data_IF_059505262930
#
_entry.id   IF_059505262930
#
_cell.length_a   1.000
_cell.length_b   1.000
_cell.length_c   1.000
_cell.angle_alpha   90.00
_cell.angle_beta   90.00
_cell.angle_gamma   90.00
#
_symmetry.space_group_name_H-M   'P 1'
#
loop_
_entity.id
_entity.type
_entity.pdbx_description
1 polymer ?
#
# COMPACT_ATOMS: atom_id res chain seq x y z
N UNK A 1 -2.64 -10.43 -21.53
CA UNK A 1 -2.03 -9.82 -22.69
C UNK A 1 -3.10 -10.28 -24.17
N UNK A 2 -3.38 -9.21 -24.69
CA UNK A 2 -4.06 -9.27 -26.16
C UNK A 2 -5.27 -9.01 -25.68
N UNK A 3 -5.73 -7.73 -24.85
CA UNK A 3 -7.07 -7.25 -25.05
C UNK A 3 -8.04 -8.00 -24.35
N UNK A 4 -7.64 -8.99 -23.18
CA UNK A 4 -8.75 -10.07 -22.84
C UNK A 4 -8.24 -9.55 -21.49
N UNK A 5 -9.06 -9.30 -20.30
CA UNK A 5 -9.26 -9.37 -18.83
C UNK A 5 -9.63 -10.89 -17.99
N UNK A 6 -8.85 -11.43 -17.45
CA UNK A 6 -9.27 -12.82 -16.37
C UNK A 6 -9.36 -12.27 -15.20
N UNK A 7 -10.54 -12.83 -14.66
CA UNK A 7 -11.08 -12.90 -13.26
C UNK A 7 -10.11 -13.98 -12.66
N UNK A 8 -9.74 -13.35 -11.26
CA UNK A 8 -8.68 -14.31 -10.81
C UNK A 8 -8.85 -14.40 -9.56
N UNK A 9 -9.90 -14.11 -8.77
CA UNK A 9 -10.20 -13.87 -6.97
C UNK A 9 -10.59 -15.30 -7.10
N UNK A 10 -11.58 -16.10 -7.56
CA UNK A 10 -11.01 -18.02 -7.19
C UNK A 10 -10.02 -18.38 -7.20
N UNK A 11 -8.89 -18.37 -7.83
CA UNK A 11 -7.74 -19.03 -8.25
C UNK A 11 -6.52 -17.89 -7.09
N UNK A 12 -6.87 -16.54 -6.72
CA UNK A 12 -6.20 -16.29 -5.48
C UNK A 12 -7.15 -16.21 -4.21
N UNK A 13 -7.52 -17.23 -4.25
CA UNK A 13 -8.68 -17.13 -2.96
C UNK A 13 -9.77 -16.30 -2.18
N UNK A 14 -8.98 -15.16 -3.03
CA UNK A 14 -9.81 -13.78 -2.76
C UNK A 14 -12.13 -13.94 -2.52
N UNK A 15 -11.81 -14.72 -3.49
CA UNK A 15 -13.46 -14.74 -4.00
C UNK A 15 -14.13 -15.19 -2.36
N UNK A 16 -14.10 -15.86 -1.76
CA UNK A 16 -14.05 -17.16 -0.67
C UNK A 16 -13.85 -16.18 0.42
N UNK A 17 -12.82 -15.21 0.60
CA UNK A 17 -12.34 -14.58 1.42
C UNK A 17 -12.91 -12.83 1.76
N UNK A 18 -13.86 -12.43 1.00
CA UNK A 18 -14.41 -10.85 0.49
C UNK A 18 -16.17 -11.54 0.02
N UNK A 19 -16.56 -12.67 0.09
CA UNK A 19 -18.15 -13.08 0.06
C UNK A 19 -18.94 -12.53 0.71
N UNK A 20 -18.52 -12.23 2.12
CA UNK A 20 -19.50 -11.52 3.15
C UNK A 20 -19.21 -10.03 3.51
N UNK A 21 -18.82 -9.59 2.60
CA UNK A 21 -18.21 -8.06 2.75
C UNK A 21 -18.25 -7.47 1.64
N UNK A 22 -18.55 -5.80 1.68
CA UNK A 22 -18.62 -5.56 0.70
C UNK A 22 -17.47 -4.15 1.71
N UNK A 23 -16.34 -3.65 0.31
CA UNK A 23 -15.37 -2.84 0.06
C UNK A 23 -15.76 -2.00 -0.71
N UNK A 24 -15.06 -1.05 0.38
CA UNK A 24 -15.61 0.69 -0.56
C UNK A 24 -13.75 1.45 -0.81
N UNK A 25 -13.03 1.07 -0.22
CA UNK A 25 -11.73 1.66 -0.33
C UNK A 25 -10.43 0.21 -0.42
N UNK A 26 -9.95 0.46 -1.15
CA UNK A 26 -8.26 -0.35 -1.07
C UNK A 26 -7.33 -0.28 -1.70
N UNK A 27 -6.13 -0.70 -0.88
CA UNK A 27 -5.13 -0.50 -0.58
C UNK A 27 -3.94 -1.40 -1.05
N UNK A 28 -3.07 -1.15 -2.04
CA UNK A 28 -2.30 -2.42 -2.65
C UNK A 28 -0.90 -2.29 -2.47
N UNK A 29 -0.38 -2.43 -1.06
CA UNK A 29 0.82 -1.76 -0.11
C UNK A 29 1.98 -3.08 -0.11
N UNK A 30 2.98 -3.28 0.25
CA UNK A 30 3.84 -4.09 0.68
C UNK A 30 3.72 -3.89 2.60
N UNK A 31 3.04 -4.78 3.23
CA UNK A 31 2.87 -4.31 4.65
C UNK A 31 3.11 -4.97 5.80
N UNK A 32 4.38 -5.90 5.21
CA UNK A 32 5.02 -6.53 6.12
C UNK A 32 6.99 -6.54 5.35
N UNK A 33 7.06 -5.34 4.33
CA UNK A 33 8.36 -5.31 4.20
C UNK A 33 9.13 -6.76 3.23
N UNK A 34 8.20 -7.57 2.32
CA UNK A 34 8.64 -8.43 2.12
C UNK A 34 8.73 -8.90 0.87
N UNK A 35 8.77 -7.76 -0.24
CA UNK A 35 8.75 -7.10 -1.47
C UNK A 35 7.17 -7.31 -2.71
N UNK A 36 6.61 -8.02 -1.41
CA UNK A 36 5.39 -8.44 -1.84
C UNK A 36 4.10 -7.51 -1.86
N UNK A 37 3.18 -7.40 -2.51
CA UNK A 37 2.27 -6.25 -2.53
C UNK A 37 0.88 -6.81 -1.91
N UNK A 38 0.46 -6.43 -0.51
CA UNK A 38 -0.40 -7.19 0.12
C UNK A 38 -1.73 -6.01 -0.45
N UNK A 39 -3.10 -6.40 0.50
CA UNK A 39 -4.65 -6.12 -0.24
C UNK A 39 -4.68 -5.72 1.30
N UNK A 40 -5.22 -4.56 1.39
CA UNK A 40 -6.20 -3.47 2.43
C UNK A 40 -7.33 -3.67 1.84
N UNK A 41 -8.69 -3.48 2.61
CA UNK A 41 -9.66 -3.43 1.79
C UNK A 41 -10.80 -2.72 3.55
N UNK A 42 -11.08 -1.19 3.03
CA UNK A 42 -11.94 -0.98 4.12
C UNK A 42 -13.33 -1.35 4.02
N UNK A 43 -13.72 -1.25 4.83
CA UNK A 43 -15.28 -2.07 4.95
C UNK A 43 -16.52 -1.37 5.26
N UNK A 44 -18.08 -1.58 4.83
CA UNK A 44 -19.12 -1.25 5.42
C UNK A 44 -20.07 -0.92 4.40
N UNK A 45 -21.21 -1.92 5.16
CA UNK A 45 -22.26 -1.89 3.98
C UNK A 45 -22.97 -0.48 3.81
N UNK A 46 -23.73 -0.69 3.01
CA UNK A 46 -24.89 0.26 2.51
C UNK A 46 -26.33 0.10 2.63
N UNK A 47 -25.94 -1.40 2.94
CA UNK A 47 -27.57 -2.10 2.89
C UNK A 47 -27.91 -3.25 3.91
N UNK A 48 -28.92 -2.86 5.05
CA UNK A 48 -29.27 -4.05 5.77
C UNK A 48 -29.41 -5.17 4.68
N UNK A 49 -29.02 -6.07 5.37
CA UNK A 49 -29.06 -7.55 4.66
C UNK A 49 -30.96 -8.23 4.42
N UNK A 50 -31.74 -7.20 5.40
CA UNK A 50 -33.25 -7.05 5.09
C UNK A 50 -33.65 -6.20 4.15
N UNK A 51 -33.06 -5.61 3.49
CA UNK A 51 -33.23 -4.55 2.09
C UNK A 51 -33.80 -3.07 2.37
N UNK A 52 -33.14 -2.53 3.58
CA UNK A 52 -33.47 -1.08 4.19
C UNK A 52 -31.86 -0.58 4.05
N UNK A 53 -32.00 -0.01 2.64
CA UNK A 53 -31.30 1.67 2.78
C UNK A 53 -30.73 2.80 3.86
N UNK A 54 -31.92 2.46 4.55
CA UNK A 54 -31.92 3.83 5.66
C UNK A 54 -30.47 2.98 6.85
N UNK A 55 -30.50 1.47 7.08
CA UNK A 55 -29.47 1.19 7.82
C UNK A 55 -28.22 0.83 7.39
N UNK A 56 -26.89 1.05 7.49
CA UNK A 56 -25.59 0.98 7.03
C UNK A 56 -25.51 0.12 8.18
N UNK A 57 -24.64 -1.21 7.68
CA UNK A 57 -24.14 -2.50 8.12
C UNK A 57 -22.37 -1.95 8.69
N UNK A 58 -21.92 -1.86 10.03
CA UNK A 58 -20.73 -1.63 10.43
C UNK A 58 -20.32 -2.96 10.20
N UNK A 59 -18.87 -3.04 9.44
CA UNK A 59 -18.24 -3.98 9.20
C UNK A 59 -16.85 -4.26 9.64
N UNK A 60 -16.17 -4.91 9.44
CA UNK A 60 -14.80 -5.17 10.37
C UNK A 60 -13.49 -4.89 8.76
N UNK A 61 -12.62 -4.25 8.97
CA UNK A 61 -11.59 -4.15 7.63
C UNK A 61 -11.37 -5.65 7.16
N UNK A 62 -10.60 -5.46 6.33
CA UNK A 62 -9.57 -6.85 5.97
C UNK A 62 -8.41 -6.87 5.18
N UNK A 63 -7.51 -7.74 6.02
CA UNK A 63 -5.82 -7.69 5.43
C UNK A 63 -6.11 -8.93 4.44
N UNK A 64 -4.97 -8.49 3.94
CA UNK A 64 -4.83 -10.12 3.08
C UNK A 64 -3.31 -9.98 2.40
N UNK A 65 -2.54 -11.33 3.25
CA UNK A 65 -1.41 -11.18 2.82
C UNK A 65 -0.98 -11.60 1.33
N UNK A 66 -0.27 -11.49 0.60
CA UNK A 66 0.20 -11.74 -0.40
C UNK A 66 1.26 -13.19 -0.24
N UNK A 67 1.48 -14.24 -0.88
CA UNK A 67 1.63 -15.69 -0.45
C UNK A 67 2.37 -15.86 -1.45
N UNK A 68 2.77 -15.12 -2.33
CA UNK A 68 3.95 -15.05 -3.47
C UNK A 68 3.84 -15.93 -4.21
N UNK A 69 2.61 -16.68 -5.07
CA UNK A 69 2.26 -17.74 -5.67
C UNK A 69 1.12 -17.76 -5.85
N UNK A 70 0.23 -16.53 -6.08
CA UNK A 70 -0.53 -15.92 -7.05
C UNK A 70 -1.87 -16.19 -6.23
N UNK A 71 -1.94 -16.51 -4.60
CA UNK A 71 -2.95 -16.59 -3.86
C UNK A 71 -2.91 -15.52 -2.30
N UNK A 72 -3.77 -15.29 -1.72
CA UNK A 72 -3.40 -14.39 -0.58
C UNK A 72 -4.23 -14.68 0.81
N UNK A 73 -3.71 -14.98 1.37
CA UNK A 73 -4.02 -15.04 3.04
C UNK A 73 -4.91 -14.14 3.69
N UNK A 74 -5.68 -14.76 4.47
CA UNK A 74 -6.72 -13.75 5.68
C UNK A 74 -5.54 -13.29 6.59
N UNK A 75 -4.93 -12.68 6.62
CA UNK A 75 -4.21 -11.98 7.96
C UNK A 75 -4.92 -10.73 8.87
N UNK A 76 -6.20 -10.63 8.93
CA UNK A 76 -7.51 -9.57 9.80
C UNK A 76 -7.30 -10.61 11.16
N UNK A 77 -7.22 -11.31 11.45
CA UNK A 77 -6.98 -12.28 13.01
C UNK A 77 -6.00 -12.34 13.34
N UNK A 78 -4.78 -11.61 12.82
CA UNK A 78 -3.83 -11.56 13.34
C UNK A 78 -2.88 -10.11 13.19
N UNK A 79 -3.98 -9.34 12.68
CA UNK A 79 -3.64 -7.59 12.60
C UNK A 79 -3.25 -6.79 14.03
N UNK A 80 -4.30 -7.62 15.09
CA UNK A 80 -4.45 -6.91 16.13
C UNK A 80 -5.62 -7.22 16.36
N UNK A 81 -6.30 -7.28 17.94
CA UNK A 81 -7.03 -7.35 18.94
C UNK A 81 -8.42 -6.29 18.12
N UNK A 82 -7.56 -5.39 17.69
CA UNK A 82 -8.66 -4.14 17.57
C UNK A 82 -9.12 -4.38 16.40
N UNK A 83 -8.06 -4.54 15.14
CA UNK A 83 -8.64 -4.52 13.52
C UNK A 83 -9.00 -5.79 13.89
N UNK A 84 -9.03 -6.71 13.95
CA UNK A 84 -9.81 -7.93 13.75
C UNK A 84 -11.49 -7.80 14.66
N UNK A 85 -11.74 -6.86 15.15
CA UNK A 85 -13.35 -6.71 15.93
C UNK A 85 -13.82 -5.32 15.51
N UNK A 86 -13.27 -4.25 15.62
CA UNK A 86 -13.74 -3.10 15.72
C UNK A 86 -14.46 -3.04 13.65
N UNK A 87 -15.40 -2.56 14.51
CA UNK A 87 -16.72 -2.78 13.70
C UNK A 87 -16.68 -1.49 12.65
N UNK A 88 -16.96 -1.24 11.73
CA UNK A 88 -17.48 0.63 11.54
C UNK A 88 -18.03 0.45 9.84
N UNK A 89 -18.66 1.35 9.77
CA UNK A 89 -19.29 1.60 8.02
C UNK A 89 -17.90 2.59 7.61
N UNK A 90 -17.04 2.18 7.59
CA UNK A 90 -15.40 2.59 6.77
C UNK A 90 -15.73 2.61 5.41
N UNK A 91 -14.93 4.02 4.93
CA UNK A 91 -15.10 4.29 3.61
C UNK A 91 -13.58 4.67 2.54
N UNK A 92 -12.75 5.44 3.22
CA UNK A 92 -11.78 5.93 2.55
C UNK A 92 -10.85 5.19 3.55
N UNK A 93 -9.74 5.06 2.73
CA UNK A 93 -8.05 4.48 3.10
C UNK A 93 -6.99 5.35 2.66
N UNK A 94 -5.83 6.06 3.82
CA UNK A 94 -4.94 5.84 3.56
C UNK A 94 -3.62 5.83 4.02
N UNK A 95 -2.66 5.38 3.69
CA UNK A 95 -1.22 5.15 3.75
C UNK A 95 -0.10 5.56 3.96
N UNK A 96 0.52 5.39 4.81
CA UNK A 96 2.25 5.95 5.22
C UNK A 96 2.80 5.40 6.35
N UNK A 97 3.74 5.75 6.42
CA UNK A 97 5.07 5.65 7.68
C UNK A 97 5.05 6.90 8.49
N UNK A 98 4.08 6.95 9.00
CA UNK A 98 4.10 8.13 9.68
C UNK A 98 5.13 8.71 11.19
N UNK A 99 5.13 7.57 11.21
CA UNK A 99 6.84 7.60 12.40
C UNK A 99 7.92 7.62 12.17
N UNK A 100 8.30 6.83 10.54
CA UNK A 100 9.12 7.03 10.18
C UNK A 100 10.05 5.91 10.55
N UNK A 101 9.66 4.75 11.09
CA UNK A 101 9.61 3.34 11.31
C UNK A 101 9.98 2.26 10.29
N UNK A 102 9.85 2.42 9.05
CA UNK A 102 9.82 1.44 8.04
C UNK A 102 8.54 0.71 7.93
N UNK A 103 7.37 0.67 8.54
CA UNK A 103 6.15 0.40 8.55
C UNK A 103 5.18 1.24 8.10
N UNK A 104 4.86 0.70 7.09
CA UNK A 104 3.40 1.42 6.80
C UNK A 104 1.94 1.31 7.43
N UNK A 105 1.88 2.64 8.18
CA UNK A 105 0.59 2.80 8.86
C UNK A 105 -0.51 2.88 7.95
N UNK A 106 -1.56 2.91 8.64
CA UNK A 106 -3.30 3.04 7.89
C UNK A 106 -3.98 4.06 8.38
N UNK A 107 -4.04 5.07 7.98
CA UNK A 107 -5.50 5.54 8.00
C UNK A 107 -6.72 5.74 7.54
N UNK A 108 -8.35 5.36 8.75
CA UNK A 108 -9.35 4.82 7.95
C UNK A 108 -10.65 5.59 8.56
N UNK A 109 -11.47 6.03 7.17
CA UNK A 109 -12.17 6.85 7.93
C UNK A 109 -13.60 6.17 7.64
N UNK A 110 -14.29 6.85 8.49
CA UNK A 110 -15.93 6.19 9.36
C UNK A 110 -17.16 7.22 8.84
N UNK A 111 -17.98 6.28 8.31
CA UNK A 111 -18.97 7.43 8.50
C UNK A 111 -20.22 7.64 9.46
N UNK A 112 -19.95 9.61 9.98
CA UNK A 112 -20.27 9.60 11.51
C UNK A 112 -19.75 8.54 12.57
N UNK A 113 -18.52 8.23 12.22
CA UNK A 113 -17.82 8.51 13.32
C UNK A 113 -16.57 8.62 13.54
N UNK A 114 -15.58 8.23 14.21
CA UNK A 114 -13.80 8.55 14.75
C UNK A 114 -12.97 7.91 13.48
N UNK A 115 -12.57 9.11 12.99
CA UNK A 115 -11.26 8.64 12.21
C UNK A 115 -10.51 7.46 12.94
N UNK A 116 -10.09 6.65 12.32
CA UNK A 116 -8.93 5.36 12.70
C UNK A 116 -7.88 5.70 12.30
N UNK A 117 -6.87 5.29 13.27
CA UNK A 117 -5.00 5.47 12.84
C UNK A 117 -4.86 3.82 13.49
N UNK A 118 -4.36 3.35 12.34
CA UNK A 118 -3.82 2.18 12.66
C UNK A 118 -2.21 1.96 12.09
N UNK A 119 -1.57 1.89 13.29
CA UNK A 119 0.11 1.81 13.90
C UNK A 119 0.49 0.24 13.39
N UNK A 120 1.07 0.25 12.31
CA UNK A 120 1.83 -1.01 11.92
C UNK A 120 2.58 -1.04 13.11
N UNK A 121 2.83 -2.42 14.28
CA UNK A 121 3.36 -2.79 15.31
C UNK A 121 4.18 -4.28 14.71
N UNK A 122 4.05 -4.67 13.59
CA UNK A 122 4.46 -6.27 13.27
C UNK A 122 6.33 -6.41 13.36
N UNK A 123 6.50 -7.13 14.06
CA UNK A 123 7.54 -7.63 14.01
C UNK A 123 8.69 -7.46 12.84
N UNK A 124 9.39 -6.56 12.62
CA UNK A 124 9.70 -6.32 10.70
C UNK A 124 11.04 -7.02 10.89
N UNK A 125 11.61 -8.18 10.38
CA UNK A 125 12.62 -8.86 10.22
C UNK A 125 13.62 -8.60 9.04
N UNK A 126 12.54 -7.56 8.28
CA UNK A 126 12.60 -7.58 6.93
C UNK A 126 13.19 -5.62 6.54
N UNK A 127 13.88 -5.76 5.44
CA UNK A 127 14.85 -4.45 5.12
C UNK A 127 13.44 -3.84 4.51
N UNK A 128 13.94 -2.17 4.50
CA UNK A 128 12.78 -1.71 3.98
C UNK A 128 13.57 -0.31 3.09
N UNK A 129 13.07 0.33 1.72
CA UNK A 129 13.35 1.85 1.59
C UNK A 129 12.06 2.69 1.22
N UNK A 130 12.07 4.03 2.06
CA UNK A 130 11.51 5.25 1.62
C UNK A 130 12.20 5.72 0.56
N UNK A 131 11.35 6.27 -0.66
CA UNK A 131 12.31 6.99 -1.64
C UNK A 131 11.59 8.82 -1.57
N UNK A 132 12.11 9.82 -0.79
CA UNK A 132 11.17 10.90 -1.23
C UNK A 132 12.26 11.35 -2.55
N UNK A 133 11.09 11.88 -3.13
CA UNK A 133 11.94 13.26 -4.83
C UNK A 133 11.58 14.25 -4.37
N UNK A 134 12.60 15.02 -4.58
CA UNK A 134 11.55 16.82 -5.04
C UNK A 134 12.66 16.95 -6.50
N UNK A 135 11.04 17.30 -7.12
CA UNK A 135 11.78 17.73 -8.60
C UNK A 135 12.15 19.22 -8.80
N UNK A 136 13.22 19.43 -9.65
CA UNK A 136 13.66 21.09 -9.76
C UNK A 136 12.80 21.33 -11.76
N UNK A 137 13.04 20.54 -12.58
CA UNK A 137 12.58 20.92 -13.79
C UNK A 137 11.00 20.01 -13.97
N UNK A 138 10.55 18.95 -13.49
CA UNK A 138 9.40 18.32 -13.08
C UNK A 138 8.51 19.20 -11.67
N UNK A 139 7.62 19.07 -11.75
CA UNK A 139 6.44 19.38 -10.39
C UNK A 139 7.86 19.30 -9.45
N UNK A 140 7.46 19.74 -8.17
CA UNK A 140 7.84 19.87 -6.92
C UNK A 140 7.95 18.87 -6.26
N UNK A 141 6.45 18.26 -6.12
CA UNK A 141 6.58 16.46 -5.44
C UNK A 141 6.85 15.65 -6.13
N UNK A 142 7.40 15.90 -7.53
CA UNK A 142 8.04 14.73 -8.44
C UNK A 142 6.83 13.75 -8.44
N UNK A 143 5.41 14.22 -8.88
CA UNK A 143 4.49 13.60 -9.51
C UNK A 143 4.49 12.77 -10.71
N UNK A 144 4.82 11.44 -10.57
CA UNK A 144 4.42 10.60 -11.84
C UNK A 144 5.58 10.02 -11.92
N UNK A 145 6.82 10.61 -11.59
CA UNK A 145 8.47 10.03 -11.57
C UNK A 145 7.95 8.66 -11.40
N UNK A 146 8.74 7.64 -12.24
CA UNK A 146 8.67 6.38 -12.26
C UNK A 146 10.29 5.92 -11.13
N UNK A 147 10.24 5.25 -10.64
CA UNK A 147 10.98 4.75 -9.28
C UNK A 147 11.32 3.17 -9.91
N UNK A 148 12.68 2.69 -10.50
CA UNK A 148 12.86 1.20 -9.82
C UNK A 148 14.12 1.25 -8.90
N UNK A 149 13.54 0.15 -8.15
CA UNK A 149 14.76 -0.59 -7.41
C UNK A 149 15.25 -1.68 -7.58
N UNK A 150 16.54 -1.72 -7.43
CA UNK A 150 16.83 -3.51 -8.14
C UNK A 150 18.10 -3.80 -6.72
N UNK A 151 17.42 -5.09 -5.82
CA UNK A 151 18.31 -5.73 -5.24
C UNK A 151 19.10 -7.11 -5.62
N UNK A 152 19.35 -8.41 -4.99
CA UNK A 152 20.31 -9.87 -5.30
C UNK A 152 18.29 -10.17 -5.57
N UNK A 153 17.83 -9.98 -4.94
CA UNK A 153 16.28 -10.66 -4.87
C UNK A 153 15.56 -10.11 -6.11
N UNK A 154 15.82 -9.44 -6.76
CA UNK A 154 15.45 -8.86 -8.07
C UNK A 154 14.69 -7.58 -8.14
N UNK A 155 13.80 -6.81 -8.91
CA UNK A 155 13.58 -5.44 -9.13
C UNK A 155 12.11 -5.47 -9.09
N UNK A 156 11.78 -4.30 -8.16
CA UNK A 156 10.61 -3.25 -8.03
C UNK A 156 10.58 -2.05 -8.61
N UNK A 157 9.32 -1.89 -8.95
CA UNK A 157 8.61 -0.86 -9.74
C UNK A 157 7.41 0.08 -8.60
N UNK A 158 7.68 1.15 -8.63
CA UNK A 158 6.69 2.10 -8.14
C UNK A 158 6.88 3.41 -8.86
N UNK A 159 5.54 4.27 -8.82
CA UNK A 159 5.34 5.42 -9.12
C UNK A 159 4.97 6.39 -7.96
N UNK A 160 5.73 7.33 -7.67
CA UNK A 160 4.92 8.92 -7.39
C UNK A 160 3.71 9.16 -7.67
N UNK A 161 2.79 8.43 -6.81
CA UNK A 161 1.52 8.95 -6.61
C UNK A 161 0.89 8.93 -5.23
N UNK A 162 -0.39 9.44 -5.11
CA UNK A 162 -0.93 9.90 -3.51
C UNK A 162 -2.53 9.12 -3.60
N UNK A 163 -2.83 9.15 -5.01
CA UNK A 163 -4.15 8.86 -5.07
C UNK A 163 -4.56 6.98 -4.95
N UNK A 164 -5.35 7.42 -3.44
CA UNK A 164 -5.98 5.98 -2.97
C UNK A 164 -7.36 6.29 -2.57
N UNK A 165 -7.86 4.82 -2.65
CA UNK A 165 -8.87 4.46 -1.74
C UNK A 165 -10.01 5.80 -2.57
N UNK A 166 -11.45 5.64 -1.47
CA UNK A 166 -12.51 6.74 -1.67
C UNK A 166 -11.98 8.14 -1.12
N UNK A 167 -12.02 8.97 -1.96
CA UNK A 167 -11.52 10.16 -1.29
C UNK A 167 -10.38 10.60 -0.34
N UNK A 168 -9.31 9.71 -0.54
CA UNK A 168 -7.94 10.02 0.28
C UNK A 168 -7.18 9.96 -0.25
N UNK A 169 -6.07 10.49 -0.08
CA UNK A 169 -4.45 10.63 -0.28
C UNK A 169 -3.38 10.14 0.50
N UNK A 170 -2.73 9.09 -0.04
CA UNK A 170 -1.61 8.19 1.03
C UNK A 170 -0.25 9.57 0.63
N UNK A 171 0.43 9.34 1.88
CA UNK A 171 1.84 9.70 1.03
C UNK A 171 2.32 9.75 0.34
N UNK A 172 3.11 11.01 0.03
CA UNK A 172 3.72 10.58 -1.54
C UNK A 172 4.54 9.74 -1.85
N UNK A 173 5.71 9.68 -0.59
CA UNK A 173 7.18 8.92 -0.46
C UNK A 173 6.86 7.16 -1.10
N UNK A 174 7.82 7.20 -1.45
CA UNK A 174 7.25 5.49 -2.14
C UNK A 174 8.52 4.24 -1.30
N UNK A 175 7.40 3.39 -0.90
CA UNK A 175 7.88 2.76 -0.33
C UNK A 175 7.93 1.26 -1.17
N UNK A 176 9.09 0.58 -0.57
CA UNK A 176 10.06 -0.66 -1.35
C UNK A 176 9.88 -1.50 -0.18
N UNK A 177 9.38 -2.79 0.31
CA UNK A 177 9.80 -3.63 1.20
C UNK A 177 10.77 -4.32 0.49
N UNK A 178 11.92 -4.81 1.12
CA UNK A 178 13.20 -5.22 0.24
C UNK A 178 14.05 -7.01 0.98
N UNK A 179 12.74 -7.46 1.46
CA UNK A 179 12.98 -8.79 2.49
C UNK A 179 14.54 -8.86 3.33
N UNK A 180 15.29 -9.46 2.96
CA UNK A 180 16.14 -9.86 3.39
C UNK A 180 17.66 -9.06 2.93
N UNK A 181 17.50 -8.51 1.57
CA UNK A 181 18.36 -7.64 0.93
C UNK A 181 18.48 -6.48 1.80
N UNK A 182 20.08 -6.30 2.17
CA UNK A 182 20.52 -4.95 3.03
C UNK A 182 20.90 -3.81 2.21
N UNK A 183 21.01 -3.62 0.90
CA UNK A 183 21.40 -3.16 -0.05
C UNK A 183 21.03 -3.04 -1.12
N UNK A 184 20.46 -1.44 -1.78
CA UNK A 184 20.10 -1.51 -2.93
C UNK A 184 21.18 -1.32 -3.76
N UNK A 185 21.24 -2.54 -4.83
CA UNK A 185 22.54 -1.88 -6.13
C UNK A 185 22.30 -1.07 -6.64
N UNK A 186 21.13 -0.50 -6.94
CA UNK A 186 20.45 0.46 -8.28
C UNK A 186 19.38 0.89 -7.78
N UNK A 187 19.14 1.97 -7.88
CA UNK A 187 18.11 3.12 -7.78
C UNK A 187 17.99 3.91 -9.04
N UNK A 188 17.08 3.83 -9.87
CA UNK A 188 16.22 4.85 -10.64
C UNK A 188 15.39 5.67 -10.79
N UNK A 189 15.13 6.80 -10.81
CA UNK A 189 14.10 7.73 -10.96
C UNK A 189 13.92 8.23 -12.59
N UNK A 190 13.18 7.41 -12.99
CA UNK A 190 12.78 8.26 -14.61
C UNK A 190 11.66 9.56 -14.04
N UNK A 191 12.11 10.72 -14.66
CA UNK A 191 11.51 11.94 -13.77
C UNK A 191 10.76 12.27 -14.98
N UNK A 192 9.57 12.97 -15.05
CA UNK A 192 8.28 13.39 -15.76
C UNK A 192 9.06 14.73 -17.20
N UNK A 193 10.72 14.87 -16.47
CA UNK A 193 11.06 15.67 -17.46
C UNK A 193 11.49 15.12 -18.29
N UNK A 194 11.98 14.24 -18.56
CA UNK A 194 12.34 12.93 -19.47
C UNK A 194 13.70 12.33 -18.78
N UNK A 195 14.38 13.36 -17.79
CA UNK A 195 15.47 12.95 -17.04
C UNK A 195 15.67 11.30 -16.41
N UNK A 196 16.81 10.74 -16.17
CA UNK A 196 16.90 9.50 -15.75
C UNK A 196 17.91 9.73 -14.81
N UNK A 197 17.67 9.50 -13.55
CA UNK A 197 18.84 9.66 -12.49
C UNK A 197 19.11 8.20 -11.53
N UNK A 198 20.61 8.39 -11.44
CA UNK A 198 20.63 6.49 -10.91
C UNK A 198 21.52 6.80 -9.90
N UNK A 199 21.16 5.95 -8.64
CA UNK A 199 22.12 5.53 -7.52
C UNK A 199 22.44 4.15 -7.61
N UNK A 200 23.53 4.20 -7.60
CA UNK A 200 24.25 3.05 -6.88
C UNK A 200 24.83 2.51 -5.27
N UNK A 201 24.72 0.94 -5.01
CA UNK A 201 24.98 0.60 -3.55
C UNK A 201 24.11 1.67 -2.29
N UNK A 202 22.74 1.91 -3.18
CA UNK A 202 22.02 2.88 -1.40
C UNK A 202 22.28 2.13 -0.56
N UNK A 203 22.31 2.46 0.61
CA UNK A 203 21.68 1.51 1.92
C UNK A 203 20.05 1.20 2.08
N UNK A 204 19.87 0.62 2.77
CA UNK A 204 18.33 0.05 2.84
C UNK A 204 17.90 0.78 3.86
N UNK A 205 16.86 0.49 5.61
CA UNK A 205 16.70 0.95 6.19
C UNK A 205 15.98 2.72 6.55
N UNK A 206 15.89 3.17 5.61
CA UNK A 206 16.44 4.81 5.52
C UNK A 206 15.45 5.33 4.97
N UNK A 207 14.71 6.97 5.08
CA UNK A 207 14.62 7.68 4.08
C UNK A 207 15.29 8.15 2.84
N UNK A 208 15.37 7.90 2.02
CA UNK A 208 16.15 8.07 0.43
C UNK A 208 15.37 9.29 -0.27
N UNK A 209 16.56 10.48 -0.06
CA UNK A 209 16.00 11.85 -0.21
C UNK A 209 17.07 12.00 -1.81
N UNK A 210 15.72 12.06 -3.08
CA UNK A 210 16.55 12.53 -4.24
C UNK A 210 15.92 13.64 -4.83
N UNK A 211 16.64 15.10 -5.12
CA UNK A 211 16.62 15.48 -6.06
C UNK A 211 16.80 15.58 -7.26
N UNK A 212 15.99 16.27 -8.32
CA UNK A 212 15.93 16.08 -9.66
C UNK A 212 17.26 16.91 -10.23
N UNK A 213 18.31 16.62 -11.25
CA UNK A 213 18.89 17.36 -11.40
C UNK A 213 18.65 18.46 -12.45
N UNK A 214 19.86 19.41 -12.18
CA UNK A 214 19.48 20.62 -13.32
C UNK A 214 19.61 20.17 -14.82
N UNK A 215 20.35 19.16 -15.10
CA UNK A 215 20.68 19.24 -16.98
C UNK A 215 20.95 17.42 -16.35
#
# INVERSE_FOLDING_TARGET
GGNLFEELTSSSNLALLTRPKTGWSNGIFDLNNDGWKDLFVASGDVMDPRGSFRERVPMTNSLFVNLKNGKFADATPTAGPDFSTLKGVHRGSAFGDIDNDGRLDLVVTELNGPLRLWRNASPVPNHWLLVHVTGRKSNRDGMTAKIKVTTDSGSQWNIVNTAVGYGCASDKRVHFGLGKDDTVRELIVTWPSGIVQKLTDVKVDQIRKVEEPAS
#
